data_IF_004126586978
#
_entry.id   IF_004126586978
#
_cell.length_a   1.000
_cell.length_b   1.000
_cell.length_c   1.000
_cell.angle_alpha   90.00
_cell.angle_beta   90.00
_cell.angle_gamma   90.00
#
_symmetry.space_group_name_H-M   'P 1'
#
loop_
_entity.id
_entity.type
_entity.pdbx_description
1 polymer ?
#
# COMPACT_ATOMS: atom_id res chain seq x y z
N UNK A 1 3.60 -25.98 19.35
CA UNK A 1 3.74 -24.43 20.31
C UNK A 1 4.55 -23.47 19.12
N UNK A 2 4.69 -21.86 19.74
CA UNK A 2 5.95 -21.29 19.35
C UNK A 2 6.99 -21.35 20.88
N UNK A 3 7.29 -22.19 21.00
CA UNK A 3 8.56 -23.06 21.82
C UNK A 3 9.22 -21.88 22.12
N UNK A 4 9.79 -20.72 21.32
CA UNK A 4 10.81 -19.74 20.79
C UNK A 4 10.51 -18.37 19.86
N UNK A 5 9.46 -17.59 20.73
CA UNK A 5 9.42 -16.67 20.31
C UNK A 5 10.19 -15.64 19.60
N UNK A 6 11.54 -15.41 20.66
CA UNK A 6 12.61 -14.82 19.72
C UNK A 6 13.28 -15.26 18.85
N UNK A 7 13.78 -16.90 18.93
CA UNK A 7 14.16 -17.44 17.61
C UNK A 7 13.34 -17.45 16.10
N UNK A 8 11.82 -17.13 16.31
CA UNK A 8 11.03 -16.91 15.06
C UNK A 8 11.74 -15.18 15.18
N UNK A 9 11.59 -14.52 15.57
CA UNK A 9 11.89 -13.36 15.30
C UNK A 9 13.30 -13.02 14.33
N UNK A 10 14.26 -13.59 14.87
CA UNK A 10 15.07 -13.41 14.82
C UNK A 10 15.25 -14.27 13.16
N UNK A 11 14.46 -15.39 12.91
CA UNK A 11 14.71 -16.38 11.89
C UNK A 11 13.65 -15.46 10.92
N UNK A 12 12.77 -14.45 11.32
CA UNK A 12 12.06 -13.94 10.26
C UNK A 12 12.78 -12.56 9.91
N UNK A 13 13.11 -12.03 11.25
CA UNK A 13 14.62 -10.89 10.23
C UNK A 13 15.73 -11.13 9.45
N UNK A 14 16.08 -12.54 9.55
CA UNK A 14 17.50 -12.92 9.32
C UNK A 14 16.74 -13.05 7.46
N UNK A 15 15.50 -13.17 6.94
CA UNK A 15 14.86 -13.61 6.08
C UNK A 15 14.75 -12.17 5.18
N UNK A 16 14.23 -11.36 6.21
CA UNK A 16 14.17 -10.07 5.72
C UNK A 16 15.15 -9.33 5.59
N UNK A 17 16.59 -9.60 6.58
CA UNK A 17 17.77 -8.93 5.83
C UNK A 17 18.51 -9.78 4.09
N UNK A 18 18.07 -11.03 3.72
CA UNK A 18 18.30 -11.73 3.05
C UNK A 18 18.01 -10.99 1.57
N UNK A 19 16.40 -10.50 1.89
CA UNK A 19 15.79 -10.23 0.80
C UNK A 19 16.37 -8.73 0.24
N UNK A 20 16.50 -8.01 1.84
CA UNK A 20 17.19 -6.82 1.10
C UNK A 20 18.22 -6.66 0.70
N UNK A 21 19.23 -7.75 1.03
CA UNK A 21 20.26 -7.50 0.40
C UNK A 21 20.12 -7.78 -0.65
N UNK A 22 19.98 -8.81 -1.23
CA UNK A 22 19.79 -8.73 -2.53
C UNK A 22 18.91 -7.65 -3.44
N UNK A 23 18.14 -7.09 -3.29
CA UNK A 23 17.11 -6.03 -3.58
C UNK A 23 17.84 -4.52 -3.28
N UNK A 24 18.28 -3.98 -2.57
CA UNK A 24 18.36 -2.91 -1.93
C UNK A 24 19.41 -1.72 -3.11
N UNK A 25 19.82 -2.65 -3.87
CA UNK A 25 20.45 -1.93 -5.17
C UNK A 25 19.57 -1.69 -6.06
N UNK A 26 18.23 -1.99 -6.46
CA UNK A 26 17.29 -1.78 -7.51
C UNK A 26 16.63 -0.90 -7.19
N UNK A 27 17.02 -0.32 -5.64
CA UNK A 27 16.26 1.54 -5.67
C UNK A 27 17.53 2.46 -6.27
N UNK A 28 16.78 3.57 -6.85
CA UNK A 28 17.63 4.77 -6.44
C UNK A 28 18.32 5.24 -5.45
N UNK A 29 19.73 5.84 -5.43
CA UNK A 29 20.54 6.65 -4.38
C UNK A 29 19.23 7.01 -3.02
N UNK A 30 18.69 8.21 -3.84
CA UNK A 30 17.41 8.89 -2.76
C UNK A 30 16.89 8.25 -1.81
N UNK A 31 15.71 7.04 -2.53
CA UNK A 31 14.95 6.22 -2.21
C UNK A 31 15.95 5.48 -1.14
N UNK A 32 16.96 4.76 -1.67
CA UNK A 32 17.30 4.13 -0.39
C UNK A 32 17.96 5.06 0.76
N UNK A 33 18.52 5.92 0.74
CA UNK A 33 18.77 6.90 1.65
C UNK A 33 17.35 6.72 2.90
N UNK A 34 16.36 7.38 1.88
CA UNK A 34 14.80 7.11 2.83
C UNK A 34 14.73 6.42 3.65
N UNK A 35 14.45 5.17 2.63
CA UNK A 35 14.19 4.20 3.60
C UNK A 35 15.32 3.46 4.71
N UNK A 36 16.33 3.37 4.06
CA UNK A 36 17.39 3.03 5.31
C UNK A 36 17.15 4.23 6.78
N UNK A 37 17.18 5.31 6.85
CA UNK A 37 16.91 6.50 7.70
C UNK A 37 15.31 6.33 8.17
N UNK A 38 14.41 5.73 7.68
CA UNK A 38 13.08 5.42 8.28
C UNK A 38 13.32 3.59 8.91
N UNK A 39 13.89 3.08 8.31
CA UNK A 39 14.38 1.72 9.12
C UNK A 39 15.20 1.42 10.31
N UNK A 40 16.39 2.97 10.07
CA UNK A 40 16.81 3.07 11.54
C UNK A 40 15.89 3.66 12.39
N UNK A 41 14.68 4.11 12.19
CA UNK A 41 13.76 4.91 12.84
C UNK A 41 13.02 3.91 13.47
N UNK A 42 12.90 2.72 13.00
CA UNK A 42 11.98 1.45 13.26
C UNK A 42 12.92 0.86 14.38
N UNK A 43 13.99 0.43 13.79
CA UNK A 43 14.61 -0.37 14.66
C UNK A 43 15.34 0.39 16.04
N UNK A 44 15.32 1.30 16.26
CA UNK A 44 16.06 1.76 17.14
C UNK A 44 15.15 2.82 17.87
N UNK A 45 13.66 1.98 17.69
CA UNK A 45 12.15 2.64 18.20
C UNK A 45 12.48 4.37 18.73
N UNK A 46 12.57 5.14 17.39
CA UNK A 46 13.01 6.71 17.64
C UNK A 46 11.65 7.36 17.55
N UNK A 47 11.06 8.33 18.69
CA UNK A 47 9.85 9.04 18.58
C UNK A 47 9.58 9.79 17.71
N UNK A 48 8.48 9.44 16.98
CA UNK A 48 7.86 10.81 15.84
C UNK A 48 8.53 11.74 16.88
N UNK A 49 9.26 12.91 15.39
CA UNK A 49 9.52 14.00 15.94
C UNK A 49 10.75 14.19 16.63
N UNK A 50 11.49 13.61 17.24
CA UNK A 50 12.38 13.23 17.66
C UNK A 50 13.57 13.53 16.84
N UNK A 51 14.75 14.29 16.93
CA UNK A 51 16.24 14.67 15.98
C UNK A 51 16.80 13.11 15.80
N UNK A 52 16.99 12.66 14.92
CA UNK A 52 17.87 12.00 14.47
C UNK A 52 19.50 12.19 14.43
N UNK A 53 19.70 11.05 15.14
CA UNK A 53 21.33 11.18 16.01
C UNK A 53 22.46 10.73 14.62
N UNK A 54 23.02 11.78 13.81
CA UNK A 54 23.66 11.92 12.78
C UNK A 54 24.87 10.92 12.37
N UNK A 55 25.71 11.11 13.34
CA UNK A 55 27.24 9.91 13.49
C UNK A 55 26.67 8.74 13.48
N UNK A 56 25.62 8.82 14.33
CA UNK A 56 25.00 7.03 15.04
C UNK A 56 24.44 6.48 13.80
N UNK A 57 23.51 7.14 13.19
CA UNK A 57 22.84 6.79 11.79
C UNK A 57 24.22 6.09 10.99
N UNK A 58 24.98 7.41 10.43
CA UNK A 58 25.87 6.76 9.38
C UNK A 58 27.14 5.77 10.28
N UNK A 59 27.23 5.41 11.12
CA UNK A 59 27.72 4.10 11.70
C UNK A 59 26.81 3.12 11.41
N UNK A 60 25.55 3.37 11.91
CA UNK A 60 24.88 2.16 11.32
C UNK A 60 24.54 1.40 10.05
N UNK A 61 24.27 2.64 8.71
CA UNK A 61 24.65 2.29 7.67
C UNK A 61 25.31 1.56 7.39
N UNK A 62 27.03 1.97 7.83
CA UNK A 62 27.64 1.52 7.28
C UNK A 62 27.63 -0.27 8.05
N UNK A 63 27.23 -0.49 9.31
CA UNK A 63 27.21 -2.06 9.31
C UNK A 63 26.20 -2.35 8.89
N UNK A 64 25.06 -1.79 8.70
CA UNK A 64 24.15 -3.02 7.85
C UNK A 64 24.33 -2.85 6.50
N UNK A 65 25.27 -2.57 5.84
CA UNK A 65 25.50 -2.26 4.16
C UNK A 65 26.44 -4.04 4.52
N UNK A 66 27.37 -3.74 5.29
CA UNK A 66 28.87 -4.78 5.77
C UNK A 66 27.95 -6.60 5.96
N UNK A 67 26.49 -6.23 6.65
CA UNK A 67 25.85 -7.20 7.26
C UNK A 67 25.59 -7.76 5.95
N UNK A 68 25.07 -7.01 5.00
CA UNK A 68 23.74 -7.40 3.87
C UNK A 68 25.14 -8.23 2.56
N UNK A 69 26.51 -7.44 3.22
CA UNK A 69 27.06 -8.48 2.01
C UNK A 69 27.86 -9.71 2.46
N UNK A 70 27.10 -10.35 3.87
CA UNK A 70 27.31 -11.39 4.45
C UNK A 70 26.41 -12.60 3.89
N UNK A 71 25.20 -11.95 3.86
CA UNK A 71 24.30 -12.60 4.17
C UNK A 71 23.71 -12.99 2.75
N UNK A 72 23.60 -11.82 1.89
CA UNK A 72 23.24 -12.01 0.13
C UNK A 72 22.94 -13.08 -0.77
N UNK A 73 23.82 -14.15 -0.54
CA UNK A 73 23.86 -15.65 -0.86
C UNK A 73 23.26 -16.55 0.03
N UNK A 74 22.99 -16.18 1.00
CA UNK A 74 22.27 -16.98 1.62
C UNK A 74 20.96 -17.62 1.32
N UNK A 75 20.38 -18.75 1.33
CA UNK A 75 19.06 -18.98 1.12
C UNK A 75 17.97 -18.70 2.53
N UNK A 76 17.19 -18.79 2.44
CA UNK A 76 15.90 -18.41 2.67
C UNK A 76 15.51 -19.26 4.03
N UNK A 77 15.78 -19.29 5.71
CA UNK A 77 15.73 -20.19 6.31
C UNK A 77 14.29 -20.11 6.86
N UNK A 78 14.38 -21.82 6.94
CA UNK A 78 12.68 -22.28 7.66
C UNK A 78 11.92 -21.74 8.79
N UNK A 79 10.89 -21.00 8.89
CA UNK A 79 10.09 -20.63 10.18
C UNK A 79 10.22 -21.66 11.42
N UNK A 80 10.81 -21.63 12.80
CA UNK A 80 10.72 -22.84 13.60
C UNK A 80 9.28 -22.64 14.26
N UNK A 81 8.31 -22.65 13.48
CA UNK A 81 7.03 -22.67 13.69
C UNK A 81 6.50 -24.75 13.29
N UNK A 82 5.96 -25.15 14.30
CA UNK A 82 5.51 -26.27 13.46
C UNK A 82 6.67 -27.93 13.11
N UNK A 83 7.74 -27.83 13.83
CA UNK A 83 9.12 -28.25 12.97
C UNK A 83 9.85 -27.39 11.91
N UNK A 84 9.42 -26.51 11.37
CA UNK A 84 10.18 -25.91 10.51
C UNK A 84 8.95 -25.78 8.90
N UNK A 85 8.46 -24.37 8.85
CA UNK A 85 7.81 -24.35 8.09
C UNK A 85 8.35 -23.10 7.03
N UNK A 86 8.23 -23.70 5.45
CA UNK A 86 8.78 -23.06 4.36
C UNK A 86 8.49 -21.45 4.41
N UNK A 87 9.04 -20.28 4.38
CA UNK A 87 8.60 -18.48 4.86
C UNK A 87 7.88 -18.31 3.65
N UNK A 88 7.37 -19.01 2.38
CA UNK A 88 6.77 -18.60 1.35
C UNK A 88 5.20 -19.08 2.04
N UNK A 89 5.00 -20.14 2.96
CA UNK A 89 3.46 -21.03 3.27
C UNK A 89 3.14 -20.17 4.31
N UNK A 90 2.84 -18.95 4.38
CA UNK A 90 2.10 -17.80 5.23
C UNK A 90 0.81 -18.57 5.86
N UNK A 91 0.12 -19.15 5.11
CA UNK A 91 -0.90 -19.60 5.93
C UNK A 91 -0.63 -20.97 6.85
N UNK A 92 0.35 -21.86 6.37
CA UNK A 92 0.58 -22.42 7.34
C UNK A 92 1.12 -22.09 9.04
N UNK A 93 2.46 -21.04 8.47
CA UNK A 93 2.47 -19.81 9.66
C UNK A 93 1.22 -19.63 10.41
N UNK A 94 0.53 -19.27 10.14
CA UNK A 94 -0.68 -17.84 9.81
C UNK A 94 -1.41 -19.14 11.13
N UNK A 95 -1.54 -20.51 10.44
CA UNK A 95 -2.56 -21.28 11.11
C UNK A 95 -2.17 -21.40 12.42
N UNK A 96 -0.14 -21.99 13.03
CA UNK A 96 -0.35 -22.19 13.91
C UNK A 96 0.13 -20.61 15.05
N UNK A 97 0.37 -19.26 14.26
CA UNK A 97 0.34 -18.03 15.07
C UNK A 97 -0.61 -17.20 15.42
N UNK A 98 -1.64 -17.15 14.46
CA UNK A 98 -3.03 -16.48 14.90
C UNK A 98 -3.79 -17.03 16.36
N UNK A 99 -3.65 -18.01 16.74
CA UNK A 99 -3.94 -18.52 18.16
C UNK A 99 -3.19 -18.09 19.50
N UNK A 100 -1.80 -17.31 19.10
CA UNK A 100 -1.33 -16.81 20.37
C UNK A 100 -1.15 -15.27 19.74
N UNK A 101 -2.13 -14.56 19.50
CA UNK A 101 -2.06 -13.18 19.13
C UNK A 101 -0.73 -12.96 18.54
N UNK A 102 -0.11 -13.24 16.95
CA UNK A 102 0.81 -12.85 15.99
C UNK A 102 0.29 -13.25 14.43
N UNK A 103 1.15 -12.46 13.81
CA UNK A 103 0.37 -12.90 12.42
C UNK A 103 1.66 -12.65 11.55
N UNK A 104 2.10 -13.65 10.61
CA UNK A 104 3.04 -13.39 9.85
C UNK A 104 2.44 -12.62 8.23
N UNK A 105 3.00 -12.25 7.40
CA UNK A 105 2.96 -12.14 6.32
C UNK A 105 4.74 -12.40 5.31
N UNK A 106 3.81 -13.36 4.02
CA UNK A 106 4.90 -12.67 3.15
C UNK A 106 4.60 -13.37 1.80
N UNK A 107 5.36 -12.48 0.57
CA UNK A 107 4.93 -12.95 -0.38
C UNK A 107 5.99 -12.21 -1.43
N UNK A 108 5.80 -12.00 -2.49
CA UNK A 108 6.40 -11.04 -3.87
C UNK A 108 5.34 -9.66 -3.55
N UNK A 109 6.85 -8.96 -3.64
CA UNK A 109 6.76 -7.41 -3.48
C UNK A 109 7.14 -6.74 -5.29
N UNK A 110 7.10 -5.28 -5.46
CA UNK A 110 7.74 -5.02 -6.93
C UNK A 110 8.84 -5.95 -7.40
N UNK A 111 9.07 -5.78 -8.26
CA UNK A 111 10.32 -6.76 -9.26
C UNK A 111 10.56 -7.75 -8.81
N UNK A 112 9.66 -8.78 -7.63
CA UNK A 112 9.56 -9.93 -7.10
C UNK A 112 10.51 -10.26 -6.16
N UNK A 113 10.80 -9.18 -5.61
CA UNK A 113 11.66 -9.19 -4.44
C UNK A 113 10.65 -9.75 -3.33
N UNK A 114 10.83 -10.88 -2.27
CA UNK A 114 10.25 -11.34 -1.57
C UNK A 114 10.38 -10.29 -0.20
N UNK A 115 9.46 -10.65 0.24
CA UNK A 115 8.90 -9.86 1.72
C UNK A 115 8.28 -10.40 2.74
N UNK A 116 9.00 -9.99 3.98
CA UNK A 116 8.57 -11.01 5.22
C UNK A 116 8.49 -9.76 6.45
N UNK A 117 7.42 -10.73 7.32
CA UNK A 117 6.78 -9.55 8.60
C UNK A 117 6.24 -10.17 9.67
N UNK A 118 7.08 -10.12 10.80
CA UNK A 118 6.04 -11.09 11.66
C UNK A 118 5.36 -9.93 12.63
N UNK A 119 4.42 -9.53 13.14
CA UNK A 119 3.50 -8.82 14.35
C UNK A 119 2.57 -9.35 15.18
N UNK A 120 2.16 -8.36 16.04
CA UNK A 120 1.25 -8.55 16.68
C UNK A 120 -0.26 -8.73 15.95
N UNK A 121 -0.88 -9.52 16.14
CA UNK A 121 -2.34 -9.35 15.91
C UNK A 121 -2.98 -8.75 16.27
N UNK A 122 -3.52 -7.66 15.83
CA UNK A 122 -4.38 -6.54 16.65
C UNK A 122 -6.11 -7.11 16.24
N UNK A 123 -6.10 -7.42 15.12
CA UNK A 123 -7.83 -8.10 14.24
C UNK A 123 -7.29 -8.86 13.77
N UNK A 124 -8.23 -9.92 13.41
CA UNK A 124 -8.78 -10.67 12.29
C UNK A 124 -9.83 -10.92 11.67
N UNK A 125 -10.34 -10.65 10.53
CA UNK A 125 -11.97 -10.55 10.53
C UNK A 125 -12.28 -11.03 9.18
N UNK A 126 -13.21 -11.42 8.57
CA UNK A 126 -13.53 -11.64 7.04
C UNK A 126 -14.34 -10.05 6.43
N UNK A 127 -14.28 -9.64 5.19
CA UNK A 127 -14.72 -8.57 4.30
C UNK A 127 -15.15 -9.50 2.82
N UNK A 128 -16.87 -9.31 2.55
CA UNK A 128 -17.30 -9.74 1.28
C UNK A 128 -16.34 -10.88 0.95
N UNK A 129 -15.54 -11.95 1.93
CA UNK A 129 -15.34 -13.10 1.71
C UNK A 129 -13.65 -13.42 1.73
N UNK A 130 -13.24 -12.04 1.84
CA UNK A 130 -12.05 -11.50 1.82
C UNK A 130 -11.07 -11.92 3.41
N UNK A 131 -10.39 -12.83 3.85
CA UNK A 131 -9.82 -12.44 5.15
C UNK A 131 -9.21 -11.06 5.30
N UNK A 132 -8.92 -10.25 6.76
CA UNK A 132 -8.40 -9.29 6.88
C UNK A 132 -7.86 -9.05 8.39
N UNK A 133 -5.96 -8.88 7.88
CA UNK A 133 -5.49 -9.43 9.39
C UNK A 133 -5.19 -7.51 9.57
N UNK A 134 -4.96 -7.47 10.60
CA UNK A 134 -4.73 -6.12 10.83
C UNK A 134 -3.07 -6.02 11.98
N UNK A 135 -2.09 -5.96 11.40
CA UNK A 135 -0.97 -6.03 12.56
C UNK A 135 -0.57 -4.61 13.35
N UNK A 136 -0.07 -5.13 14.04
CA UNK A 136 -0.12 -4.23 15.17
C UNK A 136 1.36 -3.73 15.19
N UNK A 137 2.27 -4.06 16.45
CA UNK A 137 3.61 -3.65 16.73
C UNK A 137 4.24 -4.85 15.91
N UNK A 138 5.22 -4.77 15.01
CA UNK A 138 6.37 -5.49 14.00
C UNK A 138 7.62 -5.47 15.11
N UNK A 139 7.51 -6.95 15.08
CA UNK A 139 8.28 -7.75 15.67
C UNK A 139 9.87 -8.33 14.62
N UNK A 140 9.89 -8.02 13.47
CA UNK A 140 11.00 -8.12 12.18
C UNK A 140 10.04 -7.45 11.22
N UNK A 141 10.73 -7.15 10.49
CA UNK A 141 10.40 -6.54 9.07
C UNK A 141 11.28 -6.21 8.21
N UNK A 142 11.15 -6.03 6.71
CA UNK A 142 12.12 -5.59 5.38
C UNK A 142 12.54 -4.29 5.71
N UNK A 143 13.47 -3.94 5.15
CA UNK A 143 13.52 -2.49 4.96
C UNK A 143 12.45 -1.24 4.23
N UNK A 144 11.95 -1.93 3.29
CA UNK A 144 10.36 -1.20 2.52
C UNK A 144 9.43 -2.15 3.08
N UNK A 145 7.95 -1.43 3.65
CA UNK A 145 7.23 -1.45 4.64
C UNK A 145 6.22 -0.86 3.88
N UNK A 146 5.44 -1.60 2.69
CA UNK A 146 4.02 -1.47 2.10
C UNK A 146 2.80 -1.61 3.20
N UNK A 147 2.19 -0.21 3.45
CA UNK A 147 1.05 -0.48 5.02
C UNK A 147 -0.07 -1.29 4.19
N UNK A 148 -0.66 -1.48 3.44
CA UNK A 148 -1.09 -2.50 2.80
C UNK A 148 -1.04 -3.45 1.40
N UNK A 149 -1.35 -4.85 1.84
CA UNK A 149 -1.12 -5.50 0.45
C UNK A 149 -2.37 -6.65 0.85
N UNK A 150 -2.63 -7.41 -0.69
CA UNK A 150 -3.71 -8.63 -0.60
C UNK A 150 -2.01 -9.55 -0.90
N UNK A 151 -2.32 -10.47 0.04
CA UNK A 151 -1.18 -11.67 -0.05
C UNK A 151 -1.86 -12.77 0.41
N UNK A 152 -2.01 -13.94 -1.26
CA UNK A 152 -2.74 -15.05 -1.00
C UNK A 152 -3.97 -15.47 -0.23
N UNK A 153 -4.88 -14.52 -1.31
CA UNK A 153 -5.83 -14.07 -1.20
C UNK A 153 -6.63 -13.44 0.74
N UNK A 154 -6.04 -12.89 1.38
CA UNK A 154 -6.14 -11.91 2.30
C UNK A 154 -5.20 -10.90 2.08
N UNK A 155 -5.78 -9.68 2.82
CA UNK A 155 -5.38 -8.10 3.24
C UNK A 155 -4.75 -8.48 4.25
N UNK A 156 -3.50 -7.84 4.18
CA UNK A 156 -2.50 -7.67 5.54
C UNK A 156 -2.02 -6.44 5.06
N UNK A 157 -2.98 -5.64 6.35
CA UNK A 157 -2.57 -4.26 6.74
C UNK A 157 -1.60 -3.70 7.95
N UNK A 158 -0.87 -2.86 7.87
CA UNK A 158 0.66 -3.15 8.80
C UNK A 158 0.10 -1.45 9.26
N UNK A 159 -0.09 -1.37 11.07
CA UNK A 159 -0.38 -0.48 11.75
C UNK A 159 0.54 0.81 11.91
N UNK A 160 1.95 0.09 12.23
CA UNK A 160 3.25 0.84 12.55
C UNK A 160 3.97 1.31 11.14
N UNK A 161 3.48 0.70 9.85
CA UNK A 161 3.73 1.09 8.61
C UNK A 161 2.56 2.25 8.08
N UNK A 162 1.20 2.06 8.63
CA UNK A 162 0.32 3.36 8.70
C UNK A 162 0.84 4.95 8.89
N UNK A 163 1.32 4.43 10.56
CA UNK A 163 2.01 5.60 11.05
C UNK A 163 3.03 6.14 10.67
N UNK A 164 3.93 5.10 10.25
CA UNK A 164 5.17 6.10 9.34
C UNK A 164 5.12 6.39 8.20
N UNK A 165 4.06 5.66 7.35
CA UNK A 165 3.94 6.81 6.05
C UNK A 165 3.13 8.08 6.35
N UNK A 166 2.43 8.27 7.46
CA UNK A 166 1.42 9.63 7.53
C UNK A 166 2.12 10.60 7.90
N UNK A 167 2.88 10.17 9.29
CA UNK A 167 4.36 10.89 9.64
C UNK A 167 5.46 11.62 8.59
N UNK A 168 6.02 10.41 7.69
CA UNK A 168 6.40 10.54 6.47
C UNK A 168 6.08 11.84 5.56
N UNK A 169 4.69 11.83 5.27
CA UNK A 169 3.72 12.91 4.66
C UNK A 169 3.61 14.13 5.34
N UNK A 170 3.56 14.31 6.65
CA UNK A 170 3.09 15.28 7.47
C UNK A 170 4.33 16.08 8.17
N UNK A 171 5.61 15.09 8.18
CA UNK A 171 7.38 15.91 8.08
C UNK A 171 7.54 16.33 6.77
N UNK A 172 7.54 16.31 5.46
CA UNK A 172 7.39 16.53 4.03
C UNK A 172 6.36 17.62 3.71
N UNK A 173 5.29 17.71 4.82
CA UNK A 173 3.95 19.05 4.04
C UNK A 173 4.71 19.90 5.22
N UNK A 174 5.29 20.11 6.48
CA UNK A 174 4.99 21.03 6.62
C UNK A 174 6.47 22.24 6.39
N UNK A 175 7.03 21.85 5.30
CA UNK A 175 7.76 23.10 4.31
C UNK A 175 6.68 23.28 3.08
N UNK A 176 5.39 23.06 2.78
CA UNK A 176 4.71 23.13 1.50
C UNK A 176 3.04 24.24 1.99
N UNK A 177 2.51 24.92 0.50
CA UNK A 177 1.46 25.56 1.52
C UNK A 177 0.61 25.16 2.17
N UNK A 178 -0.21 25.70 2.93
CA UNK A 178 -1.47 25.12 4.06
C UNK A 178 -2.33 25.12 3.42
N UNK A 179 -2.81 25.73 2.40
CA UNK A 179 -4.48 25.50 1.96
C UNK A 179 -4.30 24.10 1.45
N UNK A 180 -3.87 23.61 1.40
CA UNK A 180 -3.75 22.23 0.49
C UNK A 180 -5.11 20.90 0.98
N UNK A 181 -5.51 20.13 -0.17
CA UNK A 181 -5.96 18.59 0.42
C UNK A 181 -5.42 17.79 1.55
N UNK A 182 -4.03 17.87 1.61
CA UNK A 182 -3.30 17.32 2.35
C UNK A 182 -3.36 18.02 3.95
N UNK A 183 -2.98 19.60 3.85
CA UNK A 183 -3.30 20.41 4.99
C UNK A 183 -4.34 20.34 5.53
N UNK A 184 -5.62 20.10 4.43
CA UNK A 184 -6.81 19.80 5.09
C UNK A 184 -7.01 18.71 6.04
N UNK A 185 -6.57 17.38 5.26
CA UNK A 185 -6.45 16.58 6.19
C UNK A 185 -5.73 16.25 7.44
N UNK A 186 -4.45 16.45 7.21
CA UNK A 186 -3.96 16.82 8.70
C UNK A 186 -4.60 17.76 10.06
N UNK A 187 -5.50 18.81 9.46
CA UNK A 187 -5.68 20.22 10.19
C UNK A 187 -7.54 19.24 10.93
N UNK A 188 -8.09 18.30 9.76
CA UNK A 188 -9.06 18.03 10.53
C UNK A 188 -8.86 16.59 11.55
N UNK A 189 -7.67 16.07 11.80
CA UNK A 189 -6.80 15.17 12.58
C UNK A 189 -6.60 15.98 14.14
N UNK A 190 -6.04 17.21 14.02
CA UNK A 190 -5.60 18.40 15.27
C UNK A 190 -4.24 18.03 14.75
N UNK A 191 -3.58 17.73 14.40
CA UNK A 191 -1.85 17.52 14.01
C UNK A 191 -1.04 19.04 14.77
N UNK A 192 -1.16 19.54 14.87
CA UNK A 192 -0.82 21.13 15.21
C UNK A 192 -0.99 21.14 16.84
N UNK A 193 -2.07 20.08 17.46
CA UNK A 193 -2.13 20.56 18.58
C UNK A 193 -1.94 19.86 19.20
N UNK A 194 -1.80 18.50 18.93
CA UNK A 194 -1.34 16.88 19.32
C UNK A 194 -1.02 16.07 18.30
N UNK A 195 0.29 15.91 18.06
CA UNK A 195 0.84 15.16 16.80
C UNK A 195 0.52 13.61 16.92
N UNK A 196 0.85 13.08 18.08
CA UNK A 196 0.72 11.78 18.51
C UNK A 196 -0.87 11.55 18.32
N UNK A 197 -1.44 11.78 19.02
CA UNK A 197 -3.51 11.65 18.90
C UNK A 197 -3.60 11.82 17.77
N UNK A 198 -3.38 13.05 16.73
CA UNK A 198 -3.54 13.15 15.57
C UNK A 198 -2.94 11.97 14.58
N UNK A 199 -1.93 11.59 14.77
CA UNK A 199 -1.63 10.82 13.92
C UNK A 199 -2.03 9.30 14.32
N UNK A 200 -2.25 9.09 15.10
CA UNK A 200 -3.07 7.74 15.80
C UNK A 200 -4.46 7.60 15.51
N UNK A 201 -5.13 8.63 15.27
CA UNK A 201 -6.42 8.86 14.97
C UNK A 201 -6.25 8.87 13.43
N UNK A 202 -5.74 9.69 12.52
CA UNK A 202 -5.21 9.31 11.21
C UNK A 202 -5.12 7.88 10.65
N UNK A 203 -4.22 7.29 11.58
CA UNK A 203 -3.87 5.77 11.28
C UNK A 203 -4.99 5.17 11.33
N UNK A 204 -5.79 5.17 11.93
CA UNK A 204 -6.83 4.26 12.06
C UNK A 204 -7.78 4.36 11.04
N UNK A 205 -8.29 6.09 10.58
CA UNK A 205 -8.82 6.40 9.70
C UNK A 205 -8.46 5.87 8.13
N UNK A 206 -7.28 6.10 7.62
CA UNK A 206 -6.63 5.90 6.64
C UNK A 206 -6.26 3.76 6.82
N UNK A 207 -5.84 3.09 7.96
CA UNK A 207 -6.04 1.86 7.55
C UNK A 207 -7.58 1.14 7.13
N UNK A 208 -8.46 1.72 7.88
CA UNK A 208 -9.67 1.82 7.28
C UNK A 208 -9.76 1.99 5.91
N UNK A 209 -9.29 2.78 4.87
CA UNK A 209 -9.62 3.48 3.85
C UNK A 209 -8.48 2.40 2.83
N UNK A 210 -7.53 1.83 3.34
CA UNK A 210 -6.54 1.33 2.75
C UNK A 210 -7.54 -0.12 3.12
N UNK A 211 -8.02 -0.92 3.86
CA UNK A 211 -8.67 -2.07 3.98
C UNK A 211 -9.69 -1.55 2.35
N UNK A 212 -10.66 -0.34 2.56
CA UNK A 212 -11.72 -0.60 1.60
C UNK A 212 -11.05 -0.37 0.20
N UNK A 213 -9.69 -0.18 -0.04
CA UNK A 213 -9.08 -0.31 -1.35
C UNK A 213 -8.68 -1.60 -1.61
N UNK A 214 -8.29 -2.43 -0.79
CA UNK A 214 -7.97 -3.73 -1.17
C UNK A 214 -9.41 -4.71 -1.58
N UNK A 215 -10.34 -4.54 -0.46
CA UNK A 215 -11.62 -4.64 -0.79
C UNK A 215 -11.98 -4.50 -2.24
N UNK A 216 -11.75 -3.04 -2.70
CA UNK A 216 -12.44 -2.46 -4.33
C UNK A 216 -11.84 -3.18 -4.87
N UNK A 217 -10.17 -3.48 -4.74
CA UNK A 217 -9.49 -4.45 -5.62
C UNK A 217 -10.03 -5.93 -6.35
N UNK A 218 -10.01 -6.62 -4.95
CA UNK A 218 -10.98 -7.78 -5.11
C UNK A 218 -12.12 -7.57 -5.56
N UNK A 219 -12.75 -7.13 -5.80
CA UNK A 219 -14.40 -6.66 -6.24
C UNK A 219 -14.26 -6.37 -8.03
N UNK A 220 -13.29 -5.53 -7.97
CA UNK A 220 -12.81 -5.21 -9.42
C UNK A 220 -12.52 -6.49 -10.55
N UNK A 221 -11.21 -7.20 -9.18
CA UNK A 221 -10.69 -8.68 -10.27
C UNK A 221 -11.52 -9.71 -10.53
N UNK A 222 -12.69 -9.71 -9.57
CA UNK A 222 -14.06 -10.58 -9.93
C UNK A 222 -14.95 -10.50 -10.90
N UNK A 223 -15.02 -8.95 -11.22
CA UNK A 223 -16.06 -8.58 -12.33
C UNK A 223 -14.90 -8.56 -13.71
N UNK A 224 -13.55 -8.65 -13.88
CA UNK A 224 -13.51 -8.06 -14.70
C UNK A 224 -12.92 -10.00 -15.17
N UNK A 225 -12.62 -11.31 -14.26
CA UNK A 225 -12.39 -12.26 -14.58
C UNK A 225 -10.79 -12.48 -15.42
N UNK A 226 -11.08 -13.77 -15.52
CA UNK A 226 -9.56 -14.43 -16.02
C UNK A 226 -8.73 -13.63 -16.71
N UNK A 227 -9.47 -12.93 -17.66
CA UNK A 227 -9.06 -12.18 -19.18
C UNK A 227 -8.44 -11.01 -18.46
N UNK A 228 -8.51 -10.37 -17.39
CA UNK A 228 -7.62 -9.05 -16.67
C UNK A 228 -6.62 -9.67 -16.47
N UNK A 229 -6.29 -11.01 -15.56
CA UNK A 229 -5.09 -11.38 -14.88
C UNK A 229 -4.18 -11.58 -15.86
N UNK A 230 -4.67 -12.43 -16.97
CA UNK A 230 -4.13 -13.05 -18.29
C UNK A 230 -3.42 -11.86 -19.23
N UNK A 231 -4.47 -10.65 -19.26
CA UNK A 231 -3.71 -9.78 -19.85
C UNK A 231 -2.45 -9.12 -18.85
N UNK A 232 -3.09 -8.90 -17.96
CA UNK A 232 -2.22 -7.65 -16.93
C UNK A 232 -0.46 -8.61 -16.95
N UNK A 233 -0.85 -10.15 -16.77
CA UNK A 233 0.47 -11.12 -17.42
C UNK A 233 1.18 -11.14 -18.58
N UNK A 234 1.05 -10.47 -19.20
CA UNK A 234 1.47 -10.40 -20.46
C UNK A 234 1.56 -8.96 -21.07
N UNK A 235 1.80 -8.31 -20.49
CA UNK A 235 2.06 -7.19 -20.94
C UNK A 235 3.38 -6.64 -20.15
N UNK A 236 4.70 -6.27 -21.31
CA UNK A 236 6.44 -6.07 -21.51
C UNK A 236 5.93 -4.88 -20.58
N UNK A 237 5.64 -4.02 -21.38
CA UNK A 237 5.00 -1.82 -21.29
C UNK A 237 5.03 -1.71 -19.82
N UNK A 238 6.20 -1.44 -18.92
CA UNK A 238 5.83 -0.88 -17.94
C UNK A 238 4.58 0.51 -17.65
N UNK A 239 4.94 1.00 -19.23
CA UNK A 239 3.64 2.21 -19.43
C UNK A 239 2.28 1.35 -19.59
N UNK A 240 2.31 0.62 -20.22
CA UNK A 240 0.86 -0.17 -20.55
C UNK A 240 0.26 -0.40 -19.26
N UNK A 241 0.73 -1.61 -18.53
CA UNK A 241 0.84 -2.09 -16.92
C UNK A 241 0.39 -1.08 -15.75
N UNK A 242 1.39 0.42 -15.92
CA UNK A 242 0.67 1.34 -15.06
C UNK A 242 -0.28 1.99 -15.19
N UNK A 243 -1.12 2.09 -16.63
CA UNK A 243 -2.39 2.34 -17.09
C UNK A 243 -3.63 1.51 -16.66
N UNK A 244 -2.83 -0.04 -17.06
CA UNK A 244 -4.20 -0.94 -16.77
C UNK A 244 -4.38 -0.93 -15.28
N UNK A 245 -3.44 -0.90 -14.40
CA UNK A 245 -4.03 -0.80 -13.20
C UNK A 245 -4.25 0.56 -12.54
N UNK A 246 -4.25 1.61 -13.18
CA UNK A 246 -4.54 3.07 -12.78
C UNK A 246 -6.19 2.87 -12.91
N UNK A 247 -6.15 2.43 -14.21
CA UNK A 247 -7.94 1.85 -14.39
C UNK A 247 -8.79 1.16 -13.27
N UNK A 248 -7.94 -0.05 -13.07
CA UNK A 248 -8.32 -1.00 -12.02
C UNK A 248 -8.44 -0.34 -10.93
N UNK A 249 -7.72 0.61 -10.13
CA UNK A 249 -7.61 1.52 -9.29
C UNK A 249 -8.69 2.26 -8.69
N UNK A 250 -8.72 3.03 -10.08
CA UNK A 250 -10.30 4.00 -10.01
C UNK A 250 -11.79 3.29 -10.35
N UNK A 251 -11.74 1.75 -10.77
CA UNK A 251 -12.44 0.88 -10.52
C UNK A 251 -13.19 0.93 -9.05
N UNK A 252 -11.83 -0.26 -8.56
CA UNK A 252 -11.72 0.26 -7.00
C UNK A 252 -12.91 0.23 -5.91
N UNK A 253 -11.45 1.78 -6.02
CA UNK A 253 -12.21 3.53 -5.42
C UNK A 253 -13.40 3.60 -5.75
N UNK A 254 -13.82 3.59 -7.01
CA UNK A 254 -15.45 4.05 -7.19
C UNK A 254 -16.18 2.81 -6.77
N UNK A 255 -16.00 1.44 -6.84
CA UNK A 255 -16.87 0.65 -6.19
C UNK A 255 -16.99 0.33 -4.67
N UNK A 256 -15.69 0.82 -3.78
CA UNK A 256 -16.13 0.46 -2.54
C UNK A 256 -15.54 1.44 -1.81
N UNK A 257 -14.17 2.21 -1.74
CA UNK A 257 -13.52 3.21 -1.01
C UNK A 257 -14.53 4.52 -1.34
N UNK A 258 -14.40 5.24 -2.16
CA UNK A 258 -14.60 6.74 -1.90
C UNK A 258 -16.20 6.33 -1.64
N UNK A 259 -17.38 5.32 -2.22
CA UNK A 259 -18.90 5.38 -1.96
C UNK A 259 -19.07 5.34 -0.22
N UNK A 260 -18.14 4.36 0.24
CA UNK A 260 -17.90 3.97 1.74
C UNK A 260 -17.56 5.61 2.91
N UNK A 261 -17.02 6.09 2.40
CA UNK A 261 -15.51 7.53 2.54
C UNK A 261 -17.18 8.32 2.90
N UNK A 262 -17.53 8.91 1.57
CA UNK A 262 -18.92 9.84 1.63
C UNK A 262 -19.59 9.32 2.19
N UNK A 263 -20.63 7.98 2.45
CA UNK A 263 -21.53 7.32 3.17
C UNK A 263 -21.38 7.98 4.41
N UNK A 264 -19.98 7.71 5.40
CA UNK A 264 -19.83 7.53 6.52
C UNK A 264 -19.09 9.36 6.29
N UNK A 265 -19.13 10.04 6.15
CA UNK A 265 -18.72 11.65 6.03
C UNK A 265 -17.62 12.13 6.50
N UNK A 266 -16.76 10.70 5.91
CA UNK A 266 -15.15 10.30 6.89
C UNK A 266 -14.13 11.61 5.57
N UNK A 267 -14.65 13.05 6.29
CA UNK A 267 -13.81 14.17 5.58
C UNK A 267 -12.59 14.07 5.26
N UNK A 268 -11.68 13.55 6.53
CA UNK A 268 -10.26 13.49 6.84
C UNK A 268 -9.30 12.76 6.17
N UNK A 269 -9.97 11.68 5.59
CA UNK A 269 -9.46 10.78 4.63
C UNK A 269 -10.17 10.84 2.95
N UNK A 270 -11.32 11.65 2.94
CA UNK A 270 -11.55 12.46 1.46
C UNK A 270 -10.55 13.15 1.32
N UNK A 271 -9.84 14.22 1.70
CA UNK A 271 -8.94 15.13 1.65
C UNK A 271 -7.57 14.21 1.34
N UNK A 272 -6.91 13.50 2.79
CA UNK A 272 -6.29 12.80 1.35
C UNK A 272 -6.25 11.68 1.15
N UNK A 273 -7.03 11.04 0.23
CA UNK A 273 -7.22 10.36 -0.57
C UNK A 273 -7.07 11.51 -1.58
N UNK A 274 -7.54 12.33 -2.49
CA UNK A 274 -6.99 13.87 -3.25
C UNK A 274 -6.23 13.72 -3.26
N UNK A 275 -5.34 14.18 -2.14
CA UNK A 275 -4.07 14.91 -1.55
C UNK A 275 -3.15 13.72 -2.60
N UNK A 276 -3.25 12.01 -2.44
CA UNK A 276 -2.58 11.09 -2.96
C UNK A 276 -2.85 11.02 -4.45
N UNK A 277 -4.17 11.31 -4.71
CA UNK A 277 -4.16 10.95 -6.10
C UNK A 277 -2.94 11.81 -7.10
N UNK A 278 -2.53 10.93 -7.48
CA UNK A 278 -1.24 11.83 -8.45
C UNK A 278 -0.73 10.91 -9.74
N UNK A 279 0.29 11.32 -10.58
CA UNK A 279 0.18 10.41 -11.65
C UNK A 279 -0.72 10.38 -12.53
N UNK A 280 -0.60 9.36 -13.01
CA UNK A 280 -1.41 9.06 -13.83
C UNK A 280 -2.89 8.55 -13.44
N UNK A 281 -3.24 8.17 -12.04
CA UNK A 281 -4.62 8.21 -11.63
C UNK A 281 -5.26 9.67 -11.65
N UNK A 282 -4.60 10.66 -11.21
CA UNK A 282 -5.05 11.93 -11.53
C UNK A 282 -5.33 12.35 -12.34
N UNK A 283 -4.58 12.08 -13.88
CA UNK A 283 -4.59 12.35 -15.14
C UNK A 283 -5.69 12.03 -15.74
N UNK A 284 -6.12 10.94 -15.07
CA UNK A 284 -7.23 10.00 -15.95
C UNK A 284 -8.52 10.56 -15.55
N UNK A 285 -8.78 10.83 -14.32
CA UNK A 285 -10.15 11.08 -13.51
C UNK A 285 -10.14 12.66 -13.14
N UNK A 286 -9.92 13.81 -14.27
CA UNK A 286 -10.19 15.18 -13.96
C UNK A 286 -11.68 15.64 -13.25
N UNK A 287 -12.47 14.72 -13.20
CA UNK A 287 -14.06 15.05 -13.23
C UNK A 287 -14.15 15.06 -11.27
N UNK A 288 -13.28 13.76 -11.00
CA UNK A 288 -13.02 13.86 -9.34
C UNK A 288 -12.46 15.35 -8.76
N UNK A 289 -11.68 15.73 -9.44
CA UNK A 289 -10.78 16.65 -9.17
C UNK A 289 -11.83 17.42 -8.78
N UNK A 290 -12.51 18.33 -10.12
CA UNK A 290 -13.70 19.62 -10.28
C UNK A 290 -14.53 19.07 -9.25
N UNK A 291 -15.28 17.83 -8.82
CA UNK A 291 -16.72 17.84 -8.23
C UNK A 291 -15.46 18.05 -6.33
N UNK A 292 -14.20 18.05 -6.15
CA UNK A 292 -13.91 17.75 -5.24
C UNK A 292 -13.97 19.53 -4.49
N UNK A 293 -13.54 20.20 -5.70
CA UNK A 293 -13.18 22.08 -5.99
C UNK A 293 -14.31 22.44 -5.51
N UNK A 294 -15.30 22.11 -5.93
CA UNK A 294 -17.12 21.79 -5.89
C UNK A 294 -17.13 22.20 -4.34
N UNK A 295 -16.93 20.77 -3.77
CA UNK A 295 -17.32 20.44 -2.37
C UNK A 295 -16.62 21.53 -1.19
N UNK A 296 -15.05 21.47 -1.55
CA UNK A 296 -13.98 22.69 -1.15
C UNK A 296 -15.21 24.01 -1.14
N UNK A 297 -15.52 24.66 -1.97
CA UNK A 297 -16.10 26.18 -2.02
C UNK A 297 -17.98 25.63 -1.63
N UNK A 298 -18.48 25.01 -1.48
CA UNK A 298 -19.80 24.86 -1.71
C UNK A 298 -20.18 23.95 0.21
N UNK A 299 -19.45 23.58 0.28
CA UNK A 299 -19.45 22.89 1.49
C UNK A 299 -20.17 21.51 1.07
N UNK A 300 -20.71 21.24 -0.08
CA UNK A 300 -21.70 19.94 -0.28
C UNK A 300 -21.12 18.95 -1.08
N UNK A 301 -21.29 17.86 -0.49
CA UNK A 301 -20.49 16.67 -1.03
C UNK A 301 -21.31 16.00 -2.57
N UNK A 302 -22.32 16.70 -2.51
CA UNK A 302 -23.45 15.88 -3.62
C UNK A 302 -23.10 15.51 -5.15
N UNK A 303 -21.94 16.45 -5.22
CA UNK A 303 -21.23 16.81 -6.57
C UNK A 303 -20.63 15.68 -6.49
N UNK A 304 -20.00 15.18 -5.77
CA UNK A 304 -18.44 14.56 -5.49
C UNK A 304 -19.42 12.67 -5.40
N UNK A 305 -20.64 12.76 -4.55
CA UNK A 305 -21.15 11.66 -4.61
C UNK A 305 -21.54 11.32 -6.08
N UNK A 306 -22.37 11.89 -6.93
CA UNK A 306 -22.71 11.52 -7.92
C UNK A 306 -21.76 11.38 -8.99
N UNK A 307 -20.46 12.00 -9.09
CA UNK A 307 -19.44 11.82 -9.82
C UNK A 307 -18.92 10.37 -9.62
N UNK A 308 -18.79 9.96 -8.28
CA UNK A 308 -18.47 8.56 -7.96
C UNK A 308 -19.30 7.47 -8.88
N UNK A 309 -20.39 8.03 -8.29
CA UNK A 309 -21.47 6.68 -8.60
C UNK A 309 -21.25 6.65 -10.22
N UNK A 310 -21.43 7.98 -11.01
CA UNK A 310 -21.31 7.30 -12.52
C UNK A 310 -19.70 6.68 -12.82
N UNK A 311 -19.03 7.31 -12.03
CA UNK A 311 -17.38 6.74 -12.69
C UNK A 311 -17.46 5.08 -12.22
N UNK A 312 -18.17 4.44 -11.40
CA UNK A 312 -18.28 2.80 -11.54
C UNK A 312 -18.30 2.48 -12.20
N UNK A 313 -19.45 2.65 -13.38
CA UNK A 313 -20.05 2.37 -14.67
C UNK A 313 -18.52 2.12 -15.85
N UNK A 314 -17.82 3.54 -15.69
CA UNK A 314 -17.35 4.32 -16.60
C UNK A 314 -15.80 3.28 -16.94
N UNK A 315 -15.12 3.39 -15.57
CA UNK A 315 -14.02 2.45 -15.33
C UNK A 315 -14.38 1.04 -15.76
N UNK A 316 -14.99 0.34 -15.13
CA UNK A 316 -15.67 -1.14 -15.65
C UNK A 316 -15.53 -1.19 -17.26
N UNK A 317 -16.03 -0.45 -17.93
CA UNK A 317 -16.43 0.05 -19.54
C UNK A 317 -14.82 0.02 -19.80
N UNK A 318 -14.41 0.39 -19.33
CA UNK A 318 -12.74 1.22 -19.56
C UNK A 318 -11.95 0.19 -19.30
N UNK A 319 -11.98 -0.69 -17.96
CA UNK A 319 -10.90 -2.15 -17.85
C UNK A 319 -11.27 -3.21 -18.71
N UNK A 320 -12.68 -3.23 -19.53
CA UNK A 320 -13.13 -4.12 -20.39
C UNK A 320 -12.59 -4.04 -21.50
N UNK A 321 -12.66 -2.45 -22.31
CA UNK A 321 -12.13 -2.30 -23.60
C UNK A 321 -10.81 -2.38 -23.09
N UNK A 322 -9.65 -2.11 -22.41
CA UNK A 322 -8.53 -2.19 -22.10
C UNK A 322 -8.36 -3.79 -22.68
N UNK A 323 -8.73 -5.00 -21.67
CA UNK A 323 -8.77 -6.31 -22.05
C UNK A 323 -9.35 -6.72 -23.51
N UNK A 324 -9.95 -6.09 -24.44
CA UNK A 324 -10.78 -6.21 -25.00
C UNK A 324 -9.78 -5.97 -26.75
N UNK A 325 -9.25 -4.54 -26.44
CA UNK A 325 -8.04 -4.49 -27.05
C UNK A 325 -6.95 -5.53 -27.08
N UNK A 326 -6.27 -5.40 -25.85
CA UNK A 326 -5.13 -6.54 -26.12
C UNK A 326 -5.56 -7.98 -26.55
N UNK A 327 -7.10 -8.90 -26.57
CA UNK A 327 -7.06 -10.13 -26.82
C UNK A 327 -7.31 -9.91 -28.54
N UNK A 328 -7.46 -8.86 -29.42
CA UNK A 328 -7.45 -8.40 -30.36
C UNK A 328 -5.97 -8.67 -31.60
N UNK A 329 -5.45 -8.21 -30.44
CA UNK A 329 -3.73 -7.76 -31.08
C UNK A 329 -2.68 -7.94 -29.73
N UNK A 330 -2.70 -9.20 -29.07
CA UNK A 330 -2.02 -9.31 -28.58
C UNK A 330 -0.08 -9.15 -28.52
N UNK A 331 0.00 -9.13 -29.82
CA UNK A 331 1.31 -8.91 -30.49
C UNK A 331 1.35 -7.52 -30.27
N UNK A 332 0.59 -6.58 -30.09
CA UNK A 332 0.38 -4.66 -30.39
C UNK A 332 -0.23 -4.35 -29.28
N UNK A 333 -0.45 -5.21 -28.40
CA UNK A 333 -1.07 -4.73 -27.21
C UNK A 333 -0.40 -4.14 -26.51
N UNK A 334 0.30 -3.78 -26.10
CA UNK A 334 1.23 -2.76 -25.23
C UNK A 334 0.79 -1.14 -26.07
N UNK A 335 0.73 -1.22 -27.21
CA UNK A 335 1.46 0.05 -28.05
C UNK A 335 -0.72 0.64 -28.02
N UNK A 336 -1.33 -0.86 -28.40
CA UNK A 336 -2.87 -0.37 -28.79
C UNK A 336 -3.45 0.27 -27.43
N UNK A 337 -3.25 -0.40 -26.66
CA UNK A 337 -3.43 0.26 -24.96
C UNK A 337 -3.00 1.44 -24.74
N UNK A 338 -1.72 2.41 -25.12
CA UNK A 338 -1.27 2.70 -24.80
C UNK A 338 -1.79 4.13 -25.48
N UNK A 339 -2.52 3.74 -26.63
CA UNK A 339 -3.31 4.92 -27.49
C UNK A 339 -4.06 5.35 -26.88
N UNK A 340 -4.79 4.36 -26.25
CA UNK A 340 -6.28 4.21 -25.50
C UNK A 340 -6.05 5.75 -24.30
N UNK A 341 -4.74 5.85 -24.09
CA UNK A 341 -4.73 6.65 -22.66
C UNK A 341 -4.72 8.49 -23.29
N UNK A 342 -4.17 8.37 -24.50
CA UNK A 342 -4.30 9.93 -24.98
C UNK A 342 -5.65 10.73 -25.38
N UNK A 343 -6.50 9.51 -25.20
CA UNK A 343 -8.11 10.56 -25.99
C UNK A 343 -9.31 9.74 -25.25
N UNK A 344 -9.37 8.49 -24.67
CA UNK A 344 -11.25 7.92 -24.39
C UNK A 344 -11.23 7.99 -23.10
N UNK A 345 -10.17 7.96 -22.01
CA UNK A 345 -10.60 7.12 -20.57
C UNK A 345 -10.46 8.67 -20.08
N UNK A 346 -9.89 9.68 -20.51
CA UNK A 346 -10.46 10.70 -19.50
C UNK A 346 -11.72 11.62 -18.82
N UNK A 347 -12.24 11.10 -19.76
CA UNK A 347 -13.90 12.04 -20.35
C UNK A 347 -15.10 10.78 -20.06
N UNK A 348 -15.60 10.96 -18.30
CA UNK A 348 -17.12 10.32 -18.13
C UNK A 348 -17.94 10.47 -18.81
N UNK A 349 -18.64 9.22 -19.42
CA UNK A 349 -19.22 9.03 -20.44
C UNK A 349 -20.11 9.23 -18.87
N UNK A 350 -21.29 10.45 -19.52
CA UNK A 350 -22.63 10.73 -18.89
C UNK A 350 -23.65 9.37 -19.43
#
# INVERSE_FOLDING_TARGET
MVENLSALIDTVQKNCMIADARHARDMTICTFLLEMREFYRWEMEIPYGARLPKDELGDWLTARESLWDTVEEETFAPLPVSGGIDPFDADDVNRALVPYGLVYSSGLGHFRKPHFVLAELKRAEVREGVKVYVAGCEYARDLIAPPAAMRDGAIFLRMDAVRRLLWNKFEEWQWKEKDTALGRAFAHYDFERDIERGLDRMAEAESEAMILHEVGEARAEKLLGADWSSMLGQLDSKHAELLARAVRDHLADCLVTLPTLLEREAHGSLHFYLANLSGLRRALFPALTRAYDHWIASRDTSQLSRTVDAAAAHWLEAARHLTATFQRDPAHGDANINAIASGDLANLKR
#
